data_IF_834740634168
#
_entry.id   IF_834740634168
#
_cell.length_a   1.000
_cell.length_b   1.000
_cell.length_c   1.000
_cell.angle_alpha   90.00
_cell.angle_beta   90.00
_cell.angle_gamma   90.00
#
_symmetry.space_group_name_H-M   'P 1'
#
loop_
_entity.id
_entity.type
_entity.pdbx_description
1 polymer ?
#
# COMPACT_ATOMS: atom_id res chain seq x y z
N UNK A 1 7.48 -9.85 12.54
CA UNK A 1 6.85 -8.72 11.69
C UNK A 1 5.58 -9.74 11.30
N UNK A 2 5.87 -10.64 10.31
CA UNK A 2 4.39 -11.42 9.70
C UNK A 2 3.31 -12.33 10.88
N UNK A 3 4.21 -12.84 11.79
CA UNK A 3 3.34 -13.24 12.74
C UNK A 3 3.33 -12.18 13.74
N UNK A 4 3.64 -11.14 13.76
CA UNK A 4 3.27 -9.96 14.45
C UNK A 4 1.38 -9.26 14.24
N UNK A 5 1.08 -9.92 12.86
CA UNK A 5 0.20 -9.00 12.41
C UNK A 5 -1.26 -10.04 13.18
N UNK A 6 -0.99 -11.35 12.89
CA UNK A 6 -2.11 -12.13 13.67
C UNK A 6 -2.01 -11.86 14.96
N UNK A 7 -0.73 -11.38 15.65
CA UNK A 7 -0.80 -11.54 16.71
C UNK A 7 -1.52 -10.17 17.56
N UNK A 8 -1.03 -9.60 16.65
CA UNK A 8 -1.68 -7.50 16.97
C UNK A 8 -3.32 -8.10 16.73
N UNK A 9 -3.80 -8.55 15.52
CA UNK A 9 -5.20 -8.63 15.49
C UNK A 9 -6.06 -9.27 16.26
N UNK A 10 -5.30 -11.03 17.07
CA UNK A 10 -6.06 -11.04 18.10
C UNK A 10 -6.05 -10.54 19.41
N UNK A 11 -4.97 -9.45 19.53
CA UNK A 11 -5.04 -9.13 20.92
C UNK A 11 -6.16 -7.42 20.48
N UNK A 12 -6.25 -7.13 19.00
CA UNK A 12 -7.19 -6.05 18.99
C UNK A 12 -8.56 -6.34 19.37
N UNK A 13 -8.72 -7.92 18.56
CA UNK A 13 -10.31 -8.53 18.79
C UNK A 13 -10.29 -8.46 20.68
N UNK A 14 -9.57 -9.20 20.85
CA UNK A 14 -9.41 -9.72 22.25
C UNK A 14 -10.00 -8.46 23.26
N UNK A 15 -10.03 -6.96 22.53
CA UNK A 15 -9.38 -5.70 23.24
C UNK A 15 -10.76 -4.90 22.60
N UNK A 16 -11.45 -5.37 21.93
CA UNK A 16 -12.39 -4.61 21.29
C UNK A 16 -12.82 -3.46 21.97
N UNK A 17 -13.50 -4.17 23.01
CA UNK A 17 -15.04 -3.12 23.76
C UNK A 17 -13.87 -2.05 24.12
N UNK A 18 -12.69 -2.42 24.33
CA UNK A 18 -11.82 -1.42 25.44
C UNK A 18 -10.98 -0.30 24.58
N UNK A 19 -11.39 -0.59 23.17
CA UNK A 19 -10.37 0.29 22.04
C UNK A 19 -11.45 0.84 21.57
N UNK A 20 -13.22 0.75 21.36
CA UNK A 20 -13.68 1.24 20.40
C UNK A 20 -13.69 0.70 19.41
N UNK A 21 -13.17 -0.48 18.78
CA UNK A 21 -12.68 -1.34 17.88
C UNK A 21 -13.73 -2.18 17.03
N UNK A 22 -13.95 -2.08 16.03
CA UNK A 22 -15.03 -3.31 15.28
C UNK A 22 -13.72 -4.00 14.79
N UNK A 23 -13.64 -5.47 14.72
CA UNK A 23 -12.79 -6.72 14.84
C UNK A 23 -13.39 -7.17 13.08
N UNK A 24 -14.85 -7.03 12.91
CA UNK A 24 -15.01 -7.20 11.66
C UNK A 24 -14.30 -6.67 10.54
N UNK A 25 -13.70 -5.42 10.69
CA UNK A 25 -13.69 -4.14 9.82
C UNK A 25 -12.02 -3.47 10.06
N UNK A 26 -11.36 -4.77 9.77
CA UNK A 26 -9.76 -4.14 9.60
C UNK A 26 -8.72 -4.19 8.46
N UNK A 27 -8.08 -3.49 8.68
CA UNK A 27 -7.24 -3.07 7.35
C UNK A 27 -5.62 -3.07 7.86
N UNK A 28 -4.88 -3.17 6.74
CA UNK A 28 -3.32 -3.34 7.21
C UNK A 28 -3.09 -1.91 5.99
N UNK A 29 -1.56 -0.89 6.85
CA UNK A 29 -1.58 -0.23 5.72
C UNK A 29 0.30 -0.24 6.22
N UNK A 30 1.06 -0.17 5.59
CA UNK A 30 2.59 -0.17 5.57
C UNK A 30 3.57 0.60 4.61
N UNK A 31 4.66 1.07 5.03
CA UNK A 31 5.95 2.31 4.07
C UNK A 31 6.76 1.32 4.31
N UNK A 32 7.10 0.85 3.26
CA UNK A 32 8.53 0.25 2.45
C UNK A 32 8.75 -0.85 2.96
N UNK A 33 9.51 -1.19 4.18
CA UNK A 33 9.63 -3.04 4.61
C UNK A 33 8.24 -3.07 5.38
N UNK A 34 7.33 -1.92 5.60
CA UNK A 34 5.77 -2.24 6.04
C UNK A 34 5.62 -2.62 5.10
N UNK A 35 5.47 -2.53 3.67
CA UNK A 35 4.47 -2.77 2.49
C UNK A 35 4.70 -3.99 1.74
N UNK A 36 6.14 -4.55 2.52
CA UNK A 36 6.80 -6.22 2.46
C UNK A 36 5.46 -6.51 3.16
N UNK A 37 5.13 -5.96 4.48
CA UNK A 37 4.75 -6.87 5.43
C UNK A 37 2.82 -6.77 5.19
N UNK A 38 2.84 -6.05 4.38
CA UNK A 38 1.03 -5.39 3.91
C UNK A 38 0.38 -6.61 2.74
N UNK A 39 1.50 -6.70 1.68
CA UNK A 39 1.74 -7.69 1.02
C UNK A 39 1.71 -9.02 1.38
N UNK A 40 2.35 -9.33 2.22
CA UNK A 40 2.76 -10.76 2.80
C UNK A 40 1.56 -11.15 3.85
N UNK A 41 0.81 -10.31 4.69
CA UNK A 41 -0.21 -10.45 4.74
C UNK A 41 -1.51 -10.74 3.88
N UNK A 42 -1.45 -10.45 2.88
CA UNK A 42 -2.36 -10.56 2.09
C UNK A 42 -2.25 -11.52 0.95
N UNK A 43 -1.13 -12.50 1.36
CA UNK A 43 -1.24 -13.49 0.76
C UNK A 43 0.20 -13.37 -0.51
N UNK A 44 0.97 -12.78 -0.43
CA UNK A 44 2.22 -12.23 -1.49
C UNK A 44 3.03 -13.67 -0.77
N UNK A 45 3.21 -14.56 -1.64
CA UNK A 45 4.73 -15.81 -1.77
C UNK A 45 6.11 -15.45 -1.66
N UNK A 46 6.68 -15.83 -1.10
CA UNK A 46 7.94 -15.04 -0.88
C UNK A 46 8.69 -16.68 -1.14
N UNK A 47 8.40 -17.58 -1.85
CA UNK A 47 8.73 -18.97 -2.19
C UNK A 47 9.61 -20.01 -0.51
N UNK A 48 8.60 -21.16 -0.29
CA UNK A 48 8.82 -21.84 0.82
C UNK A 48 8.97 -21.11 1.97
N UNK A 49 8.26 -20.43 2.32
CA UNK A 49 7.56 -19.68 3.68
C UNK A 49 5.72 -20.12 3.61
N UNK A 50 5.33 -20.51 4.76
CA UNK A 50 4.26 -20.71 4.83
C UNK A 50 3.32 -19.46 4.19
N UNK A 51 2.20 -19.46 3.64
CA UNK A 51 1.61 -18.39 3.47
C UNK A 51 1.05 -17.19 4.45
N UNK A 52 1.14 -16.27 4.61
CA UNK A 52 0.91 -14.98 5.82
C UNK A 52 0.03 -14.65 5.49
N UNK A 53 -1.12 -14.87 4.93
CA UNK A 53 -2.38 -14.73 4.63
C UNK A 53 -3.13 -14.64 5.58
N UNK A 54 -3.84 -13.12 6.20
CA UNK A 54 -4.56 -13.38 7.44
C UNK A 54 -6.01 -12.80 6.93
N UNK A 55 -6.87 -14.02 6.33
CA UNK A 55 -8.39 -13.54 6.17
C UNK A 55 -9.29 -12.47 6.81
N UNK A 56 -8.96 -12.25 7.60
CA UNK A 56 -9.29 -10.89 8.52
C UNK A 56 -9.44 -9.32 8.36
N UNK A 57 -8.43 -9.34 7.12
CA UNK A 57 -7.80 -7.89 6.50
C UNK A 57 -8.66 -8.37 5.40
N UNK A 58 -9.59 -7.07 5.70
CA UNK A 58 -10.40 -6.60 4.35
C UNK A 58 -10.04 -5.43 3.48
N UNK A 59 -8.84 -5.10 3.69
CA UNK A 59 -8.06 -3.89 2.70
C UNK A 59 -7.01 -3.53 3.31
N UNK A 60 -5.85 -3.84 2.46
CA UNK A 60 -4.76 -3.52 2.33
C UNK A 60 -3.67 -1.73 1.98
N UNK A 61 -2.74 -1.17 2.34
CA UNK A 61 -2.74 -0.28 1.84
C UNK A 61 -0.77 0.33 2.14
N UNK A 62 -0.23 -0.33 0.58
CA UNK A 62 1.04 -0.50 0.09
C UNK A 62 1.61 1.11 -0.34
N UNK A 63 2.97 1.60 0.66
CA UNK A 63 2.79 3.15 0.39
C UNK A 63 4.64 2.78 0.01
N UNK A 64 5.16 2.58 -1.17
CA UNK A 64 6.30 2.26 -1.88
C UNK A 64 7.03 0.81 -1.38
N UNK A 65 5.55 0.46 -2.50
CA UNK A 65 6.14 -1.06 -2.53
C UNK A 65 7.35 -1.38 -2.66
N UNK A 66 8.07 -2.61 -2.27
CA UNK A 66 9.12 -3.17 -3.18
C UNK A 66 8.51 -3.94 -4.41
N UNK A 67 9.86 -3.64 -4.94
CA UNK A 67 9.74 -4.61 -6.48
C UNK A 67 10.03 -6.40 -5.90
N UNK A 68 9.34 -7.25 -6.66
CA UNK A 68 9.68 -8.55 -6.25
C UNK A 68 11.20 -9.21 -5.80
N UNK A 69 11.51 -9.77 -5.56
CA UNK A 69 12.75 -10.37 -4.90
C UNK A 69 13.66 -10.29 -5.89
N UNK A 70 14.92 -10.18 -6.26
CA UNK A 70 15.85 -10.28 -7.19
C UNK A 70 16.41 -11.68 -7.56
N UNK A 71 16.21 -12.56 -6.70
CA UNK A 71 16.14 -14.07 -6.79
C UNK A 71 15.45 -14.85 -7.38
N UNK A 72 13.95 -14.66 -7.87
CA UNK A 72 12.69 -14.67 -8.29
C UNK A 72 13.05 -14.20 -10.31
N UNK A 73 12.62 -15.33 -10.77
CA UNK A 73 13.11 -15.01 -12.13
C UNK A 73 11.83 -14.49 -12.75
N UNK A 74 11.99 -13.21 -13.47
CA UNK A 74 10.75 -12.53 -14.27
C UNK A 74 9.24 -13.43 -14.44
N UNK A 75 10.02 -14.37 -15.07
CA UNK A 75 8.32 -15.28 -15.75
C UNK A 75 7.79 -16.24 -14.49
N UNK A 76 8.37 -15.60 -13.36
CA UNK A 76 7.64 -16.29 -11.79
C UNK A 76 7.03 -15.08 -11.27
N UNK A 77 7.20 -13.70 -11.30
CA UNK A 77 6.80 -12.85 -10.74
C UNK A 77 5.55 -12.90 -10.28
N UNK A 78 4.94 -13.18 -11.21
CA UNK A 78 3.25 -12.87 -11.16
C UNK A 78 2.53 -13.91 -10.35
N UNK A 79 3.25 -15.31 -9.99
CA UNK A 79 3.00 -16.38 -9.25
C UNK A 79 3.18 -16.12 -7.50
N UNK A 80 4.33 -15.06 -7.21
CA UNK A 80 4.42 -14.42 -6.28
C UNK A 80 2.45 -13.63 -5.35
N UNK A 81 2.06 -13.39 -6.19
CA UNK A 81 0.69 -12.52 -6.09
C UNK A 81 -0.76 -13.46 -6.66
N UNK A 82 -0.76 -15.12 -6.52
CA UNK A 82 -2.05 -15.73 -7.07
C UNK A 82 -2.79 -15.59 -6.31
N UNK A 83 -2.27 -15.95 -4.96
CA UNK A 83 -3.34 -15.90 -3.71
C UNK A 83 -4.07 -14.45 -3.28
N UNK A 84 -3.63 -13.04 -4.13
CA UNK A 84 -3.80 -11.92 -3.65
C UNK A 84 -5.67 -11.46 -4.14
N UNK A 85 -6.49 -11.84 -3.34
CA UNK A 85 -7.80 -11.49 -3.61
C UNK A 85 -8.32 -10.33 -2.89
N UNK A 86 -7.91 -9.75 -1.73
CA UNK A 86 -7.94 -8.75 -1.06
C UNK A 86 -7.87 -7.52 -1.55
N UNK A 87 -8.86 -6.17 -1.71
CA UNK A 87 -8.19 -4.94 -2.14
C UNK A 87 -7.07 -4.55 -1.55
N UNK A 88 -6.25 -3.67 -2.78
CA UNK A 88 -5.08 -2.94 -2.20
C UNK A 88 -5.05 -1.60 -2.87
N UNK A 89 -4.87 -0.37 -2.13
CA UNK A 89 -4.46 0.58 -2.41
C UNK A 89 -2.54 1.00 -2.75
N UNK A 90 -2.43 1.31 -3.82
CA UNK A 90 -0.53 1.29 -3.63
C UNK A 90 -0.35 2.86 -3.95
N UNK A 91 0.60 3.28 -3.48
CA UNK A 91 1.22 4.56 -3.34
C UNK A 91 2.26 4.19 -3.83
N UNK A 92 3.23 5.33 -4.62
CA UNK A 92 4.55 5.84 -5.17
C UNK A 92 4.86 7.18 -5.61
N UNK A 93 5.94 7.28 -5.82
CA UNK A 93 6.50 8.70 -6.99
C UNK A 93 7.20 8.46 -8.01
N UNK A 94 7.84 9.04 -9.11
CA UNK A 94 8.34 9.34 -9.64
C UNK A 94 9.71 9.68 -10.02
N UNK A 95 10.45 9.74 -8.30
CA UNK A 95 11.67 9.37 -7.84
C UNK A 95 11.64 8.58 -6.67
N UNK A 96 10.85 7.87 -6.65
CA UNK A 96 10.33 6.67 -5.36
C UNK A 96 12.05 6.02 -5.69
N UNK A 97 13.36 5.76 -5.86
CA UNK A 97 14.13 5.10 -6.48
C UNK A 97 14.55 4.05 -5.21
N UNK A 98 15.07 2.95 -5.33
CA UNK A 98 15.06 1.49 -4.21
C UNK A 98 16.29 2.37 -3.23
N UNK A 99 16.23 2.18 -2.30
CA UNK A 99 16.91 3.28 -1.60
C UNK A 99 18.34 2.68 -0.62
N UNK A 100 18.14 1.02 -1.20
CA UNK A 100 19.22 0.20 -0.90
C UNK A 100 19.83 -0.52 -2.42
N UNK A 101 19.45 -0.25 -3.60
CA UNK A 101 19.74 -0.10 -4.49
C UNK A 101 19.21 0.80 -5.61
N UNK A 102 20.34 2.08 -6.05
CA UNK A 102 19.67 3.05 -6.79
C UNK A 102 19.73 2.45 -8.45
N UNK A 103 20.17 0.96 -8.34
CA UNK A 103 20.19 0.93 -10.27
C UNK A 103 18.94 0.52 -10.18
N UNK A 104 17.67 0.73 -9.62
CA UNK A 104 16.19 0.18 -9.51
C UNK A 104 15.21 1.44 -9.61
N UNK A 105 15.02 1.36 -10.77
CA UNK A 105 14.09 2.37 -11.33
C UNK A 105 12.76 2.16 -10.10
N UNK A 106 12.34 4.26 -10.32
CA UNK A 106 11.43 4.23 -9.35
C UNK A 106 10.06 3.44 -10.03
N UNK A 107 10.25 3.16 -11.37
CA UNK A 107 8.76 2.44 -11.64
C UNK A 107 8.56 1.28 -11.30
N UNK A 108 9.82 0.29 -10.94
CA UNK A 108 9.47 -0.81 -10.37
C UNK A 108 8.53 -0.70 -8.91
N UNK A 109 8.29 0.39 -8.44
CA UNK A 109 7.28 0.26 -7.29
C UNK A 109 5.88 -0.18 -7.95
N UNK A 110 5.79 0.02 -9.35
CA UNK A 110 4.55 -0.49 -9.45
C UNK A 110 4.10 -1.41 -9.93
N UNK A 111 5.29 -2.62 -9.85
CA UNK A 111 5.18 -3.94 -9.93
C UNK A 111 4.35 -4.78 -9.24
N UNK A 112 3.91 -4.80 -8.01
CA UNK A 112 3.00 -5.37 -7.05
C UNK A 112 1.40 -4.95 -7.61
N UNK A 113 0.99 -3.83 -8.00
CA UNK A 113 -0.28 -3.13 -8.73
C UNK A 113 -0.16 -4.05 -9.91
N UNK A 114 1.16 -3.80 -10.86
CA UNK A 114 0.72 -4.58 -12.20
C UNK A 114 0.69 -6.68 -12.36
N UNK A 115 0.83 -7.05 -11.37
CA UNK A 115 1.22 -8.06 -11.28
C UNK A 115 -0.02 -8.77 -10.45
N UNK A 116 -0.45 -8.47 -9.67
CA UNK A 116 -1.63 -8.86 -8.72
C UNK A 116 -2.97 -8.29 -10.02
N UNK A 117 -3.63 -9.61 -10.10
CA UNK A 117 -4.91 -10.50 -10.75
C UNK A 117 -6.10 -10.20 -10.08
N UNK A 118 -6.02 -10.61 -8.88
CA UNK A 118 -7.16 -11.77 -8.49
C UNK A 118 -7.75 -10.20 -7.91
N UNK A 119 -7.45 -9.79 -7.58
CA UNK A 119 -7.84 -8.39 -6.44
C UNK A 119 -8.53 -6.97 -6.96
N UNK A 120 -9.63 -5.90 -6.50
CA UNK A 120 -9.23 -4.72 -6.87
C UNK A 120 -8.29 -4.37 -6.72
N UNK A 121 -7.45 -3.15 -7.77
CA UNK A 121 -6.39 -2.38 -7.14
C UNK A 121 -6.59 -0.86 -7.44
N UNK A 122 -5.65 -0.52 -7.05
CA UNK A 122 -5.85 1.36 -6.96
C UNK A 122 -4.48 1.51 -7.24
N UNK A 123 -3.95 2.43 -8.11
CA UNK A 123 -2.34 3.14 -7.93
C UNK A 123 -2.55 4.41 -7.53
N UNK A 124 -1.64 5.35 -6.97
CA UNK A 124 -1.55 6.26 -7.72
C UNK A 124 0.16 6.67 -7.60
N UNK A 125 0.76 7.44 -8.25
CA UNK A 125 1.64 7.58 -8.66
C UNK A 125 1.79 9.13 -9.07
N UNK A 126 2.94 9.72 -7.28
CA UNK A 126 3.24 11.19 -7.58
C UNK A 126 4.50 11.53 -8.25
N UNK A 127 4.18 12.89 -9.08
CA UNK A 127 5.04 13.80 -9.42
C UNK A 127 5.83 14.05 -8.56
N UNK A 128 7.52 13.95 -8.88
CA UNK A 128 8.23 14.06 -7.64
C UNK A 128 8.40 13.79 -6.58
N UNK A 129 7.17 12.77 -6.06
CA UNK A 129 7.06 11.69 -5.19
C UNK A 129 8.54 10.72 -4.93
N UNK A 130 9.42 10.91 -3.95
CA UNK A 130 10.57 10.46 -3.48
C UNK A 130 10.17 8.95 -2.66
N UNK A 131 11.18 8.07 -2.30
CA UNK A 131 10.71 7.22 -1.13
C UNK A 131 10.66 7.86 0.35
N UNK A 132 10.89 8.93 0.94
CA UNK A 132 10.87 9.59 1.79
C UNK A 132 9.68 10.19 2.21
N UNK A 133 9.07 11.05 1.18
CA UNK A 133 7.60 11.39 1.45
C UNK A 133 6.52 10.45 1.96
N UNK A 134 6.49 9.67 1.93
CA UNK A 134 5.72 8.65 2.83
C UNK A 134 6.34 8.34 3.77
N UNK A 135 7.15 8.67 4.51
CA UNK A 135 8.07 7.99 5.81
C UNK A 135 7.15 8.55 6.86
N UNK A 136 6.50 9.58 6.96
CA UNK A 136 5.69 10.74 7.87
C UNK A 136 6.38 11.43 8.79
N UNK A 137 7.49 11.36 8.16
CA UNK A 137 9.17 12.02 9.04
C UNK A 137 9.26 14.07 8.94
N UNK A 138 9.20 14.34 10.02
CA UNK A 138 10.07 15.55 9.52
C UNK A 138 11.33 15.77 9.01
N UNK A 139 12.38 16.55 9.22
CA UNK A 139 13.55 16.70 8.86
C UNK A 139 14.32 15.75 9.32
N UNK A 140 15.33 15.21 8.91
CA UNK A 140 16.16 14.43 9.65
C UNK A 140 17.37 14.60 9.69
N UNK A 141 18.96 13.63 10.09
CA UNK A 141 20.06 14.43 9.76
C UNK A 141 20.33 13.51 8.09
N UNK A 142 19.81 13.07 7.70
CA UNK A 142 19.85 12.09 6.34
C UNK A 142 18.73 12.74 5.31
N UNK A 143 18.07 13.30 5.93
CA UNK A 143 17.23 14.86 4.95
C UNK A 143 16.90 15.64 5.66
N UNK A 144 17.85 16.45 5.78
CA UNK A 144 17.66 17.90 6.63
C UNK A 144 16.52 19.26 5.97
N UNK A 145 16.63 18.80 4.69
CA UNK A 145 15.60 19.72 3.97
C UNK A 145 14.00 18.98 3.59
N UNK A 146 13.13 19.47 3.89
CA UNK A 146 11.71 18.41 3.82
C UNK A 146 11.34 19.05 1.65
N UNK A 147 11.17 18.59 0.79
CA UNK A 147 11.22 19.01 -0.13
C UNK A 147 9.39 20.07 -0.16
N UNK A 148 9.04 21.22 -1.16
CA UNK A 148 7.82 21.67 -0.75
C UNK A 148 6.53 21.20 -1.13
N UNK A 149 7.02 19.63 -1.95
CA UNK A 149 5.67 18.84 -2.49
C UNK A 149 5.69 18.05 -1.49
N UNK A 150 6.14 17.88 -0.01
CA UNK A 150 6.03 16.90 0.77
C UNK A 150 4.65 16.98 1.70
N UNK A 151 4.16 18.19 2.06
CA UNK A 151 2.65 18.21 2.80
C UNK A 151 1.49 18.10 1.57
N UNK A 152 2.01 18.55 0.70
CA UNK A 152 0.45 18.14 -0.20
C UNK A 152 0.51 16.12 -0.99
N UNK A 153 1.35 15.68 -1.05
CA UNK A 153 1.65 14.43 -1.37
C UNK A 153 1.17 13.52 -0.07
N UNK A 154 1.31 13.92 0.96
CA UNK A 154 0.79 13.18 2.84
C UNK A 154 -0.66 13.75 2.67
N UNK A 155 -0.69 14.73 2.41
CA UNK A 155 -2.21 15.44 2.51
C UNK A 155 -3.27 14.58 1.26
N UNK A 156 -2.58 14.11 0.47
CA UNK A 156 -3.49 13.53 -0.62
C UNK A 156 -3.54 11.62 -0.54
N UNK A 157 -2.49 11.60 0.43
CA UNK A 157 -1.78 10.30 0.25
C UNK A 157 -3.08 10.06 1.92
N UNK A 158 -3.16 10.72 2.60
CA UNK A 158 -4.20 10.65 3.60
C UNK A 158 -5.83 10.72 3.59
N UNK A 159 -6.23 11.58 2.12
CA UNK A 159 -6.79 11.66 1.89
C UNK A 159 -7.70 10.30 1.28
N UNK A 160 -6.83 10.02 -0.14
CA UNK A 160 -6.97 9.04 -0.75
C UNK A 160 -7.49 7.64 0.15
N UNK A 161 -6.54 7.19 1.04
CA UNK A 161 -6.16 6.54 2.06
C UNK A 161 -7.81 6.49 3.06
N UNK A 162 -8.26 7.59 3.18
CA UNK A 162 -9.35 7.51 3.95
C UNK A 162 -10.85 6.58 3.36
N UNK A 163 -10.85 7.52 1.82
CA UNK A 163 -11.90 7.09 1.28
C UNK A 163 -11.69 5.99 1.47
N UNK A 164 -10.59 5.28 0.89
CA UNK A 164 -10.06 3.57 0.32
C UNK A 164 -11.12 2.94 1.55
N UNK A 165 -10.52 3.05 2.93
CA UNK A 165 -10.99 2.66 3.86
C UNK A 165 -12.56 2.47 4.22
N UNK A 166 -12.84 4.16 3.95
CA UNK A 166 -14.61 4.11 4.05
C UNK A 166 -15.39 3.01 3.07
N UNK A 167 -15.20 3.13 1.50
CA UNK A 167 -14.91 2.12 0.88
C UNK A 167 -15.10 0.49 1.41
N UNK A 168 -14.41 0.25 1.48
CA UNK A 168 -13.79 -0.97 1.55
C UNK A 168 -13.80 -2.22 2.48
N UNK A 169 -13.41 -0.67 3.97
CA UNK A 169 -13.38 -1.60 5.16
C UNK A 169 -15.03 -1.25 5.66
N UNK A 170 -15.65 -0.01 5.35
CA UNK A 170 -17.29 0.54 6.09
C UNK A 170 -18.09 0.11 5.39
N UNK A 171 -17.94 -0.12 3.93
CA UNK A 171 -18.74 -0.45 2.99
C UNK A 171 -19.69 0.44 2.87
N UNK A 172 -19.14 1.94 2.44
CA UNK A 172 -19.71 3.19 2.44
C UNK A 172 -20.18 3.53 0.60
N UNK A 173 -21.11 3.34 0.10
CA UNK A 173 -21.17 3.56 -1.12
C UNK A 173 -21.25 4.50 -1.53
N UNK A 174 -20.90 5.83 -1.19
CA UNK A 174 -20.22 7.17 -1.89
C UNK A 174 -19.01 7.06 -2.35
N UNK A 175 -17.93 6.77 -1.17
CA UNK A 175 -16.87 6.50 -0.79
C UNK A 175 -16.30 5.16 -2.02
N UNK A 176 -16.80 4.55 -2.45
CA UNK A 176 -16.89 3.36 -3.24
C UNK A 176 -17.10 3.97 -4.66
N UNK A 177 -18.48 5.08 -5.04
CA UNK A 177 -18.61 5.54 -6.02
C UNK A 177 -17.04 6.55 -6.38
N UNK A 178 -17.02 7.32 -5.33
CA UNK A 178 -15.60 8.46 -5.31
C UNK A 178 -14.29 7.82 -6.12
N UNK A 179 -14.07 6.46 -5.44
CA UNK A 179 -13.05 5.63 -6.26
C UNK A 179 -13.12 5.70 -7.37
N UNK A 180 -14.31 4.87 -7.73
CA UNK A 180 -14.10 4.38 -9.05
C UNK A 180 -15.02 5.31 -10.39
N UNK A 181 -14.90 6.65 -9.85
CA UNK A 181 -15.40 7.61 -11.07
C UNK A 181 -14.27 8.57 -11.19
N UNK A 182 -14.33 9.30 -12.25
CA UNK A 182 -13.65 10.65 -12.68
C UNK A 182 -12.79 11.53 -11.35
N UNK A 183 -13.80 11.50 -10.58
CA UNK A 183 -13.92 12.16 -9.12
C UNK A 183 -12.20 12.04 -8.77
N UNK A 184 -12.09 10.31 -8.63
CA UNK A 184 -10.33 10.36 -8.38
C UNK A 184 -9.26 11.04 -8.83
N UNK A 185 -9.21 10.81 -10.03
CA UNK A 185 -8.58 11.29 -10.91
C UNK A 185 -8.44 12.94 -10.58
N UNK A 186 -9.70 13.81 -10.44
CA UNK A 186 -9.55 15.17 -10.84
C UNK A 186 -8.93 15.60 -9.35
N UNK A 187 -8.48 14.85 -8.32
CA UNK A 187 -8.04 15.26 -7.09
C UNK A 187 -6.23 15.69 -7.14
N UNK A 188 -5.86 15.07 -8.58
CA UNK A 188 -4.55 14.81 -8.54
C UNK A 188 -3.84 16.38 -9.34
N UNK A 189 -3.10 16.47 -9.40
CA UNK A 189 -2.87 17.40 -10.35
C UNK A 189 -1.74 16.85 -11.70
N UNK A 190 -1.70 17.51 -12.82
CA UNK A 190 -1.35 17.59 -14.00
C UNK A 190 0.60 16.72 -13.66
N UNK A 191 0.83 15.53 -13.73
CA UNK A 191 2.04 14.50 -13.82
C UNK A 191 1.87 13.14 -12.91
N UNK A 192 0.71 13.51 -11.97
CA UNK A 192 0.60 12.37 -11.51
C UNK A 192 -0.15 11.35 -11.95
N UNK A 193 -0.10 10.21 -11.55
CA UNK A 193 -0.66 9.34 -12.41
C UNK A 193 -2.00 8.40 -11.55
N UNK A 194 -2.91 7.72 -11.63
CA UNK A 194 -4.16 7.38 -11.09
C UNK A 194 -4.40 6.07 -12.19
N UNK A 195 -4.83 5.01 -11.19
CA UNK A 195 -5.00 4.19 -11.62
C UNK A 195 -5.92 2.94 -11.13
N UNK A 196 -6.98 2.60 -11.51
CA UNK A 196 -7.90 0.98 -10.79
C UNK A 196 -8.19 -0.12 -11.62
N UNK A 197 -8.77 -0.91 -11.65
CA UNK A 197 -9.27 -1.65 -11.81
C UNK A 197 -9.90 -3.07 -10.63
#
# INVERSE_FOLDING_TARGET
RYSDIPFIIDAITARANVLDADPERIAIAGHSFGAHTVLAALGQDFFGQPAFLDPRLRAGIALSPPAPPARVPEARHADLYDAISTPILHFTGTQDTHPLNPDLPAETRTLPYQLIDGAPQYLVVFEGGDHAVFGGRGPTRRQPVIPETYPEIQALTAMVSTVFLEAWVKDDPDAMAWLNDDALASAFRPGDRVEHR
#
